data_IF_562402318340
#
_entry.id   IF_562402318340
#
_cell.length_a   1.000
_cell.length_b   1.000
_cell.length_c   1.000
_cell.angle_alpha   90.00
_cell.angle_beta   90.00
_cell.angle_gamma   90.00
#
_symmetry.space_group_name_H-M   'P 1'
#
loop_
_entity.id
_entity.type
_entity.pdbx_description
1 polymer ?
#
# COMPACT_ATOMS: atom_id res chain seq x y z
N UNK A 1 21.29 14.19 -15.84
CA UNK A 1 22.23 14.49 -15.47
C UNK A 1 22.79 14.34 -13.72
N UNK A 2 23.70 14.49 -12.88
CA UNK A 2 24.10 14.88 -11.89
C UNK A 2 23.93 16.15 -11.54
N UNK A 3 23.54 17.20 -12.15
CA UNK A 3 23.07 18.60 -12.12
C UNK A 3 21.44 18.49 -12.32
N UNK A 4 21.11 17.46 -11.76
CA UNK A 4 19.15 17.35 -12.62
C UNK A 4 19.01 17.54 -13.67
N UNK A 5 19.52 18.21 -14.50
CA UNK A 5 19.49 18.10 -15.79
C UNK A 5 19.15 16.94 -16.82
N UNK A 6 18.10 16.93 -17.11
CA UNK A 6 17.59 16.29 -18.24
C UNK A 6 17.57 16.85 -19.76
N UNK A 7 18.42 16.52 -20.51
CA UNK A 7 18.24 16.76 -22.22
C UNK A 7 17.62 15.57 -22.64
N UNK A 8 16.88 15.70 -23.93
CA UNK A 8 16.05 14.86 -24.63
C UNK A 8 15.91 15.59 -25.92
N UNK A 9 16.19 14.27 -26.91
CA UNK A 9 15.96 14.73 -28.27
C UNK A 9 15.47 13.51 -29.11
N UNK A 10 14.37 14.08 -29.64
CA UNK A 10 13.42 13.05 -30.32
C UNK A 10 13.82 12.52 -32.04
N UNK A 11 14.11 11.39 -31.92
CA UNK A 11 14.66 10.53 -33.22
C UNK A 11 13.95 10.58 -34.39
N UNK A 12 12.23 11.31 -34.00
CA UNK A 12 11.42 10.34 -35.08
C UNK A 12 11.04 10.94 -36.45
N UNK A 13 11.19 9.61 -37.37
CA UNK A 13 11.10 10.07 -38.66
C UNK A 13 9.33 9.74 -38.97
N UNK A 14 8.68 11.14 -37.63
CA UNK A 14 7.37 11.14 -38.22
C UNK A 14 6.98 12.54 -39.25
N UNK A 15 6.70 12.52 -39.97
CA UNK A 15 6.50 13.83 -40.89
C UNK A 15 4.99 13.96 -39.87
N UNK A 16 5.03 15.39 -39.70
CA UNK A 16 4.16 16.08 -38.61
C UNK A 16 2.52 15.94 -38.87
N UNK A 17 1.94 15.37 -38.80
CA UNK A 17 0.62 15.02 -38.73
C UNK A 17 -0.13 15.46 -37.97
N UNK A 18 -1.38 16.96 -38.64
CA UNK A 18 -1.97 17.43 -37.86
C UNK A 18 -2.56 16.55 -36.53
N UNK A 19 -2.43 17.54 -35.62
CA UNK A 19 -3.21 16.79 -34.08
C UNK A 19 -4.50 16.28 -34.18
N UNK A 20 -4.68 15.20 -34.15
CA UNK A 20 -6.23 14.69 -33.96
C UNK A 20 -6.78 14.49 -32.60
N UNK A 21 -7.37 14.82 -32.00
CA UNK A 21 -7.33 14.64 -30.86
C UNK A 21 -7.96 13.16 -30.26
N UNK A 22 -8.51 12.31 -31.04
CA UNK A 22 -9.09 11.25 -31.26
C UNK A 22 -8.16 10.12 -30.87
N UNK A 23 -6.92 10.31 -31.24
CA UNK A 23 -5.93 8.92 -30.92
C UNK A 23 -5.47 9.34 -29.30
N UNK A 24 -5.47 7.91 -28.71
CA UNK A 24 -5.33 7.79 -27.15
C UNK A 24 -4.12 7.65 -27.22
N UNK A 25 -3.32 7.52 -28.35
CA UNK A 25 -1.79 7.93 -28.33
C UNK A 25 -1.01 8.96 -28.35
N UNK A 26 -1.55 9.70 -28.80
CA UNK A 26 -1.21 11.29 -28.02
C UNK A 26 -1.33 12.00 -26.49
N UNK A 27 -2.01 10.85 -26.05
CA UNK A 27 -2.01 11.35 -24.56
C UNK A 27 -1.15 10.64 -23.71
N UNK A 28 -0.13 9.91 -23.96
CA UNK A 28 1.16 10.26 -22.97
C UNK A 28 1.82 11.20 -22.86
N UNK A 29 2.24 11.23 -21.43
CA UNK A 29 2.92 12.58 -21.16
C UNK A 29 4.59 12.38 -21.96
N UNK A 30 4.92 13.35 -22.88
CA UNK A 30 6.51 13.33 -22.92
C UNK A 30 7.04 13.00 -21.76
N UNK A 31 8.31 11.94 -22.45
CA UNK A 31 9.10 11.55 -21.86
C UNK A 31 10.21 12.67 -20.23
N UNK A 32 10.33 13.85 -20.89
CA UNK A 32 10.72 14.61 -20.12
C UNK A 32 10.01 15.35 -18.86
N UNK A 33 8.54 14.82 -19.37
CA UNK A 33 7.51 15.90 -18.52
C UNK A 33 6.99 14.85 -17.33
N UNK A 34 7.85 13.83 -17.10
CA UNK A 34 7.68 12.49 -16.51
C UNK A 34 8.73 12.54 -15.69
N UNK A 35 9.89 12.63 -16.69
CA UNK A 35 11.51 12.32 -15.32
C UNK A 35 11.83 13.52 -15.30
N UNK A 36 11.35 14.46 -14.82
CA UNK A 36 11.95 16.00 -14.26
C UNK A 36 13.16 15.43 -13.64
N UNK A 37 13.31 14.85 -12.57
CA UNK A 37 13.97 14.78 -11.15
C UNK A 37 14.70 13.93 -11.39
N UNK A 38 15.86 13.99 -12.56
CA UNK A 38 17.02 13.11 -12.96
C UNK A 38 17.93 12.25 -12.19
N UNK A 39 18.11 12.72 -10.79
CA UNK A 39 18.93 11.56 -9.92
C UNK A 39 17.85 11.10 -9.03
N UNK A 40 16.36 10.97 -9.27
CA UNK A 40 15.52 10.45 -8.28
C UNK A 40 14.82 9.34 -9.51
N UNK A 41 15.12 9.48 -10.38
CA UNK A 41 14.30 8.55 -11.54
C UNK A 41 15.13 7.47 -11.50
N UNK A 42 14.19 6.17 -11.69
CA UNK A 42 14.49 4.68 -11.74
C UNK A 42 15.82 4.40 -12.77
N UNK A 43 15.64 4.84 -13.81
CA UNK A 43 16.50 4.57 -14.55
C UNK A 43 17.78 5.18 -14.45
N UNK A 44 18.39 6.28 -13.64
CA UNK A 44 19.30 7.00 -13.50
C UNK A 44 19.98 6.00 -12.60
N UNK A 45 19.24 5.91 -11.01
CA UNK A 45 19.79 5.40 -10.07
C UNK A 45 20.32 3.76 -10.60
N UNK A 46 19.29 2.89 -11.61
CA UNK A 46 19.91 1.16 -11.50
C UNK A 46 21.03 1.91 -12.56
N UNK A 47 20.94 2.72 -13.34
CA UNK A 47 22.14 2.88 -14.13
C UNK A 47 23.60 2.58 -13.71
N UNK A 48 23.60 3.92 -12.59
CA UNK A 48 24.56 4.24 -11.62
C UNK A 48 25.06 2.83 -10.93
N UNK A 49 24.08 2.33 -10.51
CA UNK A 49 24.15 0.90 -9.25
C UNK A 49 24.39 0.01 -10.23
N UNK A 50 24.22 -0.53 -11.62
CA UNK A 50 24.80 -1.34 -11.73
C UNK A 50 26.03 -1.30 -12.50
N UNK A 51 26.39 -0.35 -13.07
CA UNK A 51 27.95 0.73 -13.09
C UNK A 51 28.91 0.45 -12.00
N UNK A 52 28.52 0.31 -10.73
CA UNK A 52 29.30 0.20 -9.77
C UNK A 52 29.98 -1.03 -9.65
N UNK A 53 29.05 -1.70 -10.23
CA UNK A 53 29.02 -3.18 -10.20
C UNK A 53 30.25 -3.26 -11.76
N UNK A 54 29.83 -3.29 -12.96
CA UNK A 54 30.59 -3.38 -14.04
C UNK A 54 30.64 -2.02 -15.12
N UNK A 55 32.16 -1.64 -15.11
CA UNK A 55 32.08 -0.26 -15.84
C UNK A 55 31.51 -0.27 -17.01
N UNK A 56 31.23 -1.34 -17.94
CA UNK A 56 31.15 -1.12 -19.23
C UNK A 56 29.53 -1.98 -19.49
N UNK A 57 28.48 -1.65 -18.18
CA UNK A 57 27.43 -2.10 -18.21
C UNK A 57 26.26 -1.59 -18.99
N UNK A 58 25.48 -2.23 -19.97
CA UNK A 58 23.83 -1.07 -19.83
C UNK A 58 22.81 -1.53 -19.21
N UNK A 59 22.25 -1.04 -18.49
CA UNK A 59 20.67 -1.77 -18.03
C UNK A 59 19.59 -1.10 -19.17
N UNK A 60 18.75 -2.30 -19.10
CA UNK A 60 17.87 -2.39 -20.28
C UNK A 60 16.79 -2.20 -18.92
N UNK A 61 15.57 -1.30 -19.16
CA UNK A 61 14.68 -0.87 -18.55
C UNK A 61 13.12 -1.15 -19.53
N UNK A 62 12.12 -1.64 -18.92
CA UNK A 62 10.67 -1.70 -19.94
C UNK A 62 9.93 -1.70 -18.99
N UNK A 63 9.26 -0.06 -19.31
CA UNK A 63 7.10 0.02 -17.86
C UNK A 63 6.41 -1.09 -18.61
N UNK A 64 6.27 -1.86 -18.10
CA UNK A 64 5.29 -3.20 -18.34
C UNK A 64 4.36 -2.77 -17.80
N UNK A 65 3.20 -1.43 -17.60
CA UNK A 65 2.42 -0.90 -17.53
C UNK A 65 1.07 -0.59 -18.25
N UNK A 66 1.50 -0.78 -19.71
CA UNK A 66 0.29 -0.75 -20.59
C UNK A 66 -0.34 -2.00 -21.26
N UNK A 67 -1.53 -2.38 -21.67
CA UNK A 67 -1.78 -3.30 -22.60
C UNK A 67 -1.51 -3.57 -23.89
N UNK A 68 -1.02 -2.52 -24.37
CA UNK A 68 -0.70 -2.63 -25.64
C UNK A 68 1.17 -2.71 -25.58
N UNK A 69 2.04 -3.88 -25.58
CA UNK A 69 3.43 -4.21 -25.56
C UNK A 69 3.68 -3.73 -26.64
N UNK A 70 3.50 -3.74 -27.47
CA UNK A 70 4.07 -3.50 -29.14
C UNK A 70 4.25 -2.42 -29.10
N UNK A 71 3.55 -0.74 -28.36
CA UNK A 71 4.26 0.36 -28.29
C UNK A 71 4.63 1.05 -27.38
N UNK A 72 5.15 -0.29 -26.42
CA UNK A 72 5.97 -0.02 -25.31
C UNK A 72 7.44 0.19 -25.65
N UNK A 73 8.09 1.77 -25.03
CA UNK A 73 9.45 1.95 -25.06
C UNK A 73 10.20 1.47 -24.02
N UNK A 74 11.73 0.56 -24.83
CA UNK A 74 12.40 -0.01 -24.06
C UNK A 74 13.73 1.00 -23.73
N UNK A 75 14.32 1.67 -22.51
CA UNK A 75 15.09 2.37 -21.87
C UNK A 75 16.39 1.94 -21.96
N UNK A 76 17.42 1.82 -22.64
CA UNK A 76 18.73 1.29 -22.68
C UNK A 76 19.67 2.49 -22.01
N UNK A 77 20.09 2.35 -20.79
CA UNK A 77 20.68 3.38 -20.21
C UNK A 77 22.15 2.55 -19.33
N UNK A 78 23.51 4.11 -19.64
CA UNK A 78 24.64 3.43 -19.13
C UNK A 78 24.96 5.11 -18.29
N UNK A 79 25.69 4.59 -17.45
CA UNK A 79 26.53 5.25 -16.15
C UNK A 79 27.81 5.90 -16.79
N UNK A 80 28.25 7.21 -17.03
CA UNK A 80 29.12 7.66 -16.87
C UNK A 80 29.80 8.27 -16.20
N UNK A 81 31.13 7.80 -15.50
CA UNK A 81 31.87 7.73 -14.06
C UNK A 81 32.89 8.79 -14.97
N UNK A 82 33.19 9.35 -14.27
CA UNK A 82 34.66 10.20 -14.60
C UNK A 82 35.65 10.05 -13.40
N UNK A 83 36.54 9.88 -13.43
CA UNK A 83 37.97 9.56 -12.51
C UNK A 83 38.54 10.97 -12.40
N UNK A 84 38.65 11.13 -10.64
CA UNK A 84 39.69 12.21 -10.49
C UNK A 84 41.28 11.78 -10.47
N UNK A 85 42.50 12.82 -11.71
CA UNK A 85 43.53 12.53 -11.42
C UNK A 85 44.73 12.27 -10.32
N UNK A 86 44.04 13.44 -9.80
CA UNK A 86 44.59 13.64 -8.37
C UNK A 86 44.02 12.19 -7.45
N UNK A 87 43.13 12.20 -6.83
CA UNK A 87 42.59 10.87 -5.93
C UNK A 87 42.01 9.88 -6.38
N UNK A 88 42.26 9.34 -7.53
CA UNK A 88 42.16 8.52 -8.05
C UNK A 88 40.56 7.77 -7.96
N UNK A 89 39.45 8.74 -7.38
CA UNK A 89 37.86 8.47 -7.12
C UNK A 89 37.18 8.54 -8.16
N UNK A 90 36.47 7.74 -8.41
CA UNK A 90 34.88 6.77 -8.90
C UNK A 90 33.94 7.88 -8.91
N UNK A 91 33.62 9.05 -9.51
CA UNK A 91 32.02 9.58 -9.47
C UNK A 91 31.50 9.50 -10.40
N UNK A 92 29.87 9.25 -10.53
CA UNK A 92 28.93 9.52 -11.42
C UNK A 92 28.35 10.42 -11.81
N UNK A 93 28.92 11.11 -13.10
CA UNK A 93 28.92 12.88 -13.62
C UNK A 93 27.34 12.98 -14.42
N UNK A 94 27.08 11.88 -15.05
CA UNK A 94 25.43 11.51 -15.90
C UNK A 94 25.52 10.10 -16.31
N UNK A 95 24.23 9.77 -16.84
CA UNK A 95 23.50 9.03 -17.20
C UNK A 95 23.51 9.20 -18.68
N UNK A 96 23.66 8.22 -20.00
CA UNK A 96 23.09 8.51 -21.21
C UNK A 96 22.74 7.31 -21.21
N UNK A 97 21.32 7.62 -22.41
CA UNK A 97 20.60 6.51 -22.68
C UNK A 97 19.89 7.17 -24.24
N UNK A 98 18.71 5.45 -24.69
CA UNK A 98 18.02 6.02 -25.86
C UNK A 98 16.83 5.01 -25.42
N UNK A 99 15.87 5.52 -26.33
CA UNK A 99 14.62 4.85 -26.20
C UNK A 99 14.75 4.28 -27.55
N UNK A 100 13.75 2.76 -27.63
CA UNK A 100 13.61 2.69 -28.74
C UNK A 100 12.40 1.17 -28.79
N UNK A 101 12.29 0.68 -29.62
CA UNK A 101 10.61 0.25 -29.53
C UNK A 101 10.80 -1.28 -28.66
N UNK A 102 9.97 -1.92 -28.42
CA UNK A 102 10.04 -3.32 -28.02
C UNK A 102 9.61 -3.99 -28.72
N UNK A 103 8.80 -3.86 -29.80
CA UNK A 103 9.18 -4.79 -31.43
C UNK A 103 10.26 -4.89 -31.96
N UNK A 104 11.15 -4.10 -31.85
CA UNK A 104 12.43 -4.51 -32.93
C UNK A 104 13.45 -5.49 -31.42
N UNK A 105 12.97 -5.11 -30.27
CA UNK A 105 13.89 -5.87 -29.78
C UNK A 105 13.15 -7.51 -29.51
N UNK A 106 11.84 -7.22 -30.03
CA UNK A 106 10.90 -8.54 -29.75
C UNK A 106 11.30 -9.26 -31.16
N UNK A 107 11.86 -9.07 -32.01
CA UNK A 107 11.91 -8.92 -33.80
C UNK A 107 13.00 -9.52 -33.42
N UNK A 108 13.89 -8.95 -33.28
CA UNK A 108 15.85 -9.73 -32.91
C UNK A 108 15.95 -10.79 -32.35
N UNK A 109 15.13 -10.72 -31.22
CA UNK A 109 15.47 -11.95 -30.35
C UNK A 109 14.53 -12.85 -31.13
N UNK A 110 13.47 -13.09 -31.75
CA UNK A 110 12.72 -14.50 -32.43
C UNK A 110 13.61 -14.70 -33.49
N UNK A 111 14.11 -13.47 -34.42
CA UNK A 111 15.37 -13.78 -35.39
C UNK A 111 16.38 -14.60 -34.23
N UNK A 112 17.00 -14.37 -33.55
CA UNK A 112 18.37 -15.37 -33.15
C UNK A 112 17.57 -16.53 -32.65
N UNK A 113 16.78 -16.66 -32.30
CA UNK A 113 16.41 -18.04 -31.60
C UNK A 113 15.75 -18.97 -32.62
N UNK A 114 15.87 -18.40 -33.74
CA UNK A 114 14.86 -19.27 -34.52
C UNK A 114 16.28 -19.59 -35.86
N UNK A 115 17.44 -19.08 -35.86
CA UNK A 115 18.75 -19.09 -36.60
C UNK A 115 19.34 -20.48 -36.12
N UNK A 116 19.35 -21.40 -37.15
CA UNK A 116 20.22 -22.86 -36.74
C UNK A 116 20.86 -23.27 -37.71
N UNK A 117 22.08 -23.07 -37.27
CA UNK A 117 23.27 -23.27 -38.43
C UNK A 117 23.63 -25.05 -38.15
N UNK A 118 23.28 -25.92 -39.79
CA UNK A 118 23.59 -27.34 -40.07
C UNK A 118 25.16 -27.38 -39.66
N UNK A 119 26.25 -26.95 -39.97
CA UNK A 119 27.41 -27.32 -39.44
C UNK A 119 27.54 -27.59 -38.20
N UNK A 120 26.86 -26.56 -36.87
CA UNK A 120 26.61 -27.85 -35.44
C UNK A 120 25.88 -28.51 -35.40
N UNK A 121 25.50 -28.97 -36.25
CA UNK A 121 24.46 -30.76 -35.91
C UNK A 121 23.22 -30.05 -35.26
N UNK A 122 22.94 -28.78 -35.52
CA UNK A 122 21.55 -28.27 -35.02
C UNK A 122 20.51 -28.90 -35.84
N UNK A 123 19.16 -28.97 -34.93
CA UNK A 123 18.09 -29.72 -36.01
C UNK A 123 17.14 -28.39 -35.84
N UNK A 124 16.95 -27.67 -36.82
CA UNK A 124 15.39 -26.49 -36.22
C UNK A 124 14.27 -27.05 -35.70
N UNK A 125 13.59 -28.00 -35.89
CA UNK A 125 12.49 -28.58 -35.35
C UNK A 125 12.66 -29.22 -33.84
N UNK A 126 13.90 -29.40 -33.41
CA UNK A 126 14.17 -29.59 -31.37
C UNK A 126 15.04 -28.49 -31.07
N UNK A 127 15.49 -27.99 -32.01
CA UNK A 127 17.07 -26.92 -31.14
C UNK A 127 16.57 -25.49 -30.90
N UNK A 128 15.83 -24.86 -32.23
CA UNK A 128 15.06 -23.68 -31.86
C UNK A 128 14.43 -23.69 -30.94
N UNK A 129 13.65 -22.02 -30.69
CA UNK A 129 12.69 -22.03 -29.50
C UNK A 129 11.20 -22.13 -30.59
N UNK A 130 11.21 -22.35 -31.74
CA UNK A 130 10.11 -22.30 -32.34
C UNK A 130 9.59 -23.65 -32.51
N UNK A 131 10.40 -24.75 -31.49
CA UNK A 131 9.70 -26.22 -31.13
C UNK A 131 9.02 -25.96 -30.02
N UNK A 132 7.78 -26.52 -29.93
CA UNK A 132 7.03 -26.31 -28.50
C UNK A 132 8.09 -27.52 -27.47
N UNK A 133 9.09 -28.06 -27.98
CA UNK A 133 9.75 -28.37 -26.70
C UNK A 133 10.71 -27.72 -25.63
N UNK A 134 10.96 -26.49 -26.37
CA UNK A 134 11.97 -25.34 -25.91
C UNK A 134 11.30 -24.12 -25.47
N UNK A 135 10.40 -23.49 -24.41
CA UNK A 135 10.56 -22.14 -24.06
C UNK A 135 11.52 -21.21 -23.99
N UNK A 136 11.67 -20.13 -24.67
CA UNK A 136 12.81 -19.26 -24.37
C UNK A 136 12.29 -18.15 -24.12
N UNK A 137 13.03 -17.29 -23.20
CA UNK A 137 12.77 -16.16 -22.33
C UNK A 137 13.99 -15.33 -22.07
N UNK A 138 13.95 -13.57 -22.36
CA UNK A 138 15.12 -12.73 -21.82
C UNK A 138 14.69 -12.35 -20.84
N UNK A 139 15.22 -12.20 -19.31
CA UNK A 139 14.79 -12.13 -18.09
C UNK A 139 15.53 -10.95 -17.65
N UNK A 140 15.14 -10.33 -17.24
CA UNK A 140 15.90 -8.58 -16.41
C UNK A 140 16.41 -9.53 -15.24
N UNK A 141 17.37 -8.24 -14.18
CA UNK A 141 17.89 -8.80 -13.37
C UNK A 141 16.87 -8.94 -12.29
N UNK A 142 15.57 -8.59 -12.26
CA UNK A 142 14.97 -8.58 -11.53
C UNK A 142 14.05 -9.68 -11.80
N UNK A 143 14.24 -10.62 -12.97
CA UNK A 143 12.95 -11.69 -13.14
C UNK A 143 11.78 -11.43 -13.65
N UNK A 144 11.86 -10.08 -14.25
CA UNK A 144 10.68 -10.07 -15.70
C UNK A 144 10.72 -10.48 -16.94
N UNK A 145 9.75 -10.64 -17.42
CA UNK A 145 9.95 -10.96 -19.14
C UNK A 145 9.97 -10.46 -19.47
N UNK A 146 11.52 -10.17 -20.39
CA UNK A 146 11.34 -8.70 -21.28
C UNK A 146 10.84 -9.13 -22.87
N UNK A 147 11.22 -10.43 -23.09
CA UNK A 147 11.27 -11.37 -24.33
C UNK A 147 10.56 -12.51 -24.39
N UNK A 148 9.69 -12.95 -25.17
CA UNK A 148 9.06 -14.04 -24.90
C UNK A 148 8.69 -14.78 -26.38
N UNK A 149 8.82 -15.99 -26.70
CA UNK A 149 8.25 -16.25 -27.61
C UNK A 149 6.63 -16.16 -27.82
N UNK A 150 5.95 -16.38 -26.68
CA UNK A 150 4.76 -16.43 -26.19
C UNK A 150 4.76 -14.73 -25.49
N UNK A 151 3.49 -13.93 -26.61
CA UNK A 151 3.39 -12.54 -26.28
C UNK A 151 2.77 -12.42 -25.19
N UNK A 152 2.31 -13.28 -24.60
CA UNK A 152 0.98 -13.19 -23.72
C UNK A 152 2.15 -13.03 -22.09
N UNK A 153 2.99 -13.60 -22.02
CA UNK A 153 4.56 -14.08 -21.04
C UNK A 153 5.09 -12.48 -21.10
N UNK A 154 5.03 -12.22 -21.96
CA UNK A 154 6.20 -10.59 -21.53
C UNK A 154 5.45 -9.61 -20.78
N UNK A 155 6.42 -8.89 -20.21
CA UNK A 155 6.02 -8.27 -19.16
C UNK A 155 5.33 -8.82 -17.81
N UNK A 156 4.80 -10.27 -18.04
CA UNK A 156 5.37 -11.00 -16.45
C UNK A 156 6.34 -11.17 -15.72
N UNK A 157 5.89 -10.92 -14.55
CA UNK A 157 7.41 -11.83 -13.64
C UNK A 157 7.22 -13.16 -13.80
N UNK A 158 8.53 -13.65 -14.34
CA UNK A 158 8.75 -15.48 -14.49
C UNK A 158 8.45 -16.08 -13.37
N UNK A 159 8.35 -15.76 -12.07
CA UNK A 159 7.82 -16.64 -10.72
C UNK A 159 6.01 -16.59 -10.83
N UNK A 160 5.66 -15.84 -11.60
CA UNK A 160 4.07 -16.10 -12.01
C UNK A 160 3.97 -17.03 -13.13
N UNK A 161 4.92 -17.11 -14.13
CA UNK A 161 4.48 -18.10 -15.44
C UNK A 161 5.22 -19.57 -15.21
N UNK A 162 6.15 -19.38 -14.47
CA UNK A 162 6.44 -20.43 -14.12
C UNK A 162 7.88 -21.17 -13.13
N UNK A 163 6.82 -20.83 -11.82
CA UNK A 163 6.94 -20.37 -10.22
C UNK A 163 8.02 -21.49 -10.43
N UNK A 164 7.69 -23.05 -10.26
CA UNK A 164 8.92 -23.87 -9.81
C UNK A 164 9.88 -23.68 -10.51
N UNK A 165 10.41 -23.18 -11.59
CA UNK A 165 11.44 -22.81 -12.15
C UNK A 165 11.92 -21.89 -11.54
N UNK A 166 11.20 -20.52 -11.00
CA UNK A 166 11.99 -19.28 -10.44
C UNK A 166 12.04 -20.10 -8.78
N UNK A 167 11.70 -20.75 -7.89
CA UNK A 167 12.37 -21.59 -6.76
C UNK A 167 13.55 -22.32 -7.31
N UNK A 168 13.66 -22.93 -8.06
CA UNK A 168 14.63 -23.72 -8.40
C UNK A 168 16.07 -22.62 -8.85
N UNK A 169 16.16 -21.53 -9.61
CA UNK A 169 16.78 -20.61 -9.25
C UNK A 169 17.37 -19.77 -8.44
N UNK A 170 16.13 -19.87 -6.68
CA UNK A 170 16.33 -19.51 -5.84
C UNK A 170 17.34 -20.00 -4.84
N UNK A 171 16.65 -21.59 -4.77
CA UNK A 171 17.59 -22.54 -4.04
C UNK A 171 19.55 -22.24 -4.91
N UNK A 172 18.96 -22.18 -5.77
CA UNK A 172 20.56 -22.48 -6.64
C UNK A 172 21.37 -21.15 -6.52
N UNK A 173 20.88 -19.96 -6.17
CA UNK A 173 21.80 -18.97 -5.96
C UNK A 173 21.89 -17.89 -6.70
N UNK A 174 21.07 -18.48 -7.87
CA UNK A 174 20.93 -17.86 -9.15
C UNK A 174 20.49 -16.33 -9.16
N UNK A 175 19.25 -16.35 -8.48
CA UNK A 175 18.08 -15.26 -7.88
C UNK A 175 18.31 -15.14 -6.52
N UNK A 176 18.36 -13.90 -5.81
CA UNK A 176 18.40 -13.71 -4.39
C UNK A 176 16.70 -13.14 -3.99
N UNK A 177 15.96 -14.22 -3.16
CA UNK A 177 14.78 -13.71 -2.59
C UNK A 177 14.88 -12.80 -1.62
N UNK A 178 14.30 -11.56 -2.03
CA UNK A 178 14.44 -10.47 -0.54
C UNK A 178 12.48 -9.82 -0.72
N UNK A 179 12.51 -10.45 0.82
CA UNK A 179 10.96 -9.92 1.30
C UNK A 179 11.31 -8.56 1.92
N UNK A 180 9.91 -7.92 1.49
CA UNK A 180 10.19 -6.39 1.83
C UNK A 180 9.01 -6.03 2.29
N UNK A 181 8.98 -5.62 4.11
CA UNK A 181 7.62 -5.00 4.49
C UNK A 181 7.78 -3.45 4.40
N UNK A 182 5.96 -2.95 3.70
CA UNK A 182 6.30 -1.61 3.70
C UNK A 182 4.97 -1.28 4.99
N UNK A 183 5.40 -0.77 5.68
CA UNK A 183 4.76 -0.24 7.46
C UNK A 183 3.82 0.92 6.97
N UNK A 184 4.01 1.77 5.91
CA UNK A 184 3.10 2.93 4.79
C UNK A 184 2.07 2.72 4.39
N UNK A 185 1.86 1.54 4.09
CA UNK A 185 1.08 0.52 2.75
C UNK A 185 -0.67 1.35 2.94
N UNK A 186 -1.00 1.18 1.98
CA UNK A 186 -2.85 1.46 1.85
C UNK A 186 -3.75 0.58 1.45
N UNK A 187 -4.78 -0.27 2.31
CA UNK A 187 -5.40 -1.17 1.83
C UNK A 187 -6.27 -0.60 1.92
N UNK A 188 -7.24 -1.79 1.78
CA UNK A 188 -8.97 -1.36 1.03
C UNK A 188 -9.29 -2.81 2.05
N UNK A 189 -10.51 -1.92 3.17
CA UNK A 189 -11.49 -2.53 3.59
C UNK A 189 -12.49 -3.18 2.79
N UNK A 190 -12.61 -4.72 3.52
CA UNK A 190 -14.51 -5.17 2.57
C UNK A 190 -15.47 -4.92 3.33
N UNK A 191 -16.42 -4.74 2.62
CA UNK A 191 -17.69 -4.16 3.63
C UNK A 191 -18.44 -4.94 4.71
N UNK A 192 -17.96 -6.04 4.71
CA UNK A 192 -18.37 -7.12 5.73
C UNK A 192 -17.43 -7.10 7.16
N UNK A 193 -16.39 -6.48 7.01
CA UNK A 193 -16.19 -5.79 8.25
C UNK A 193 -15.97 -4.61 8.64
N UNK A 194 -17.17 -4.38 9.36
CA UNK A 194 -17.68 -3.34 10.46
C UNK A 194 -16.64 -3.31 11.51
N UNK A 195 -16.11 -1.93 11.29
CA UNK A 195 -15.40 -1.50 12.69
C UNK A 195 -16.61 -1.90 14.33
N UNK A 196 -16.24 -2.88 14.86
CA UNK A 196 -17.12 -3.39 16.30
C UNK A 196 -16.88 -1.79 17.01
N UNK A 197 -17.34 -1.14 17.05
CA UNK A 197 -17.01 0.49 17.56
C UNK A 197 -17.73 0.17 18.83
N UNK A 198 -16.84 -0.18 19.98
CA UNK A 198 -16.57 -0.45 21.22
C UNK A 198 -17.26 0.85 22.13
N UNK A 199 -17.46 1.89 21.08
CA UNK A 199 -18.58 3.34 21.55
C UNK A 199 -20.12 2.24 22.15
N UNK A 200 -20.22 2.15 23.00
CA UNK A 200 -22.09 2.12 23.87
C UNK A 200 -22.71 3.46 23.16
N UNK A 201 -22.51 4.25 22.49
CA UNK A 201 -23.52 5.35 22.09
C UNK A 201 -24.30 5.46 22.47
N UNK A 202 -25.43 6.39 23.11
CA UNK A 202 -26.29 6.84 24.07
C UNK A 202 -27.17 6.01 24.61
N UNK A 203 -26.38 4.32 25.57
CA UNK A 203 -27.29 3.41 26.30
C UNK A 203 -27.57 4.07 27.17
N UNK A 204 -25.93 4.70 28.07
CA UNK A 204 -26.30 5.12 29.20
C UNK A 204 -27.55 6.38 29.84
N UNK A 205 -27.52 7.26 29.05
CA UNK A 205 -28.27 8.51 29.33
C UNK A 205 -29.63 8.08 28.44
N UNK A 206 -29.95 6.91 28.23
CA UNK A 206 -31.38 6.46 27.72
C UNK A 206 -31.76 5.38 28.75
N UNK A 207 -31.02 5.15 29.84
CA UNK A 207 -31.33 4.40 31.27
C UNK A 207 -31.70 5.20 32.20
N UNK A 208 -31.09 6.07 32.44
CA UNK A 208 -31.18 7.04 33.28
C UNK A 208 -32.87 8.11 33.02
N UNK A 209 -32.79 8.48 31.50
CA UNK A 209 -34.39 8.92 31.17
C UNK A 209 -35.45 7.53 31.08
N UNK A 210 -35.13 6.87 31.02
CA UNK A 210 -35.91 5.60 31.39
C UNK A 210 -36.11 5.34 33.06
N UNK A 211 -35.34 5.40 33.72
CA UNK A 211 -35.82 5.58 35.31
C UNK A 211 -35.84 6.95 35.84
N UNK A 212 -35.62 7.98 35.23
CA UNK A 212 -36.26 9.38 35.84
C UNK A 212 -38.19 9.22 35.05
N UNK A 213 -38.42 8.41 34.15
CA UNK A 213 -39.38 8.46 33.40
C UNK A 213 -40.38 7.82 34.24
N UNK A 214 -39.89 6.64 34.66
CA UNK A 214 -40.68 5.59 35.28
C UNK A 214 -41.14 6.14 36.43
N UNK A 215 -39.74 6.57 37.28
CA UNK A 215 -40.21 7.55 38.77
C UNK A 215 -41.16 8.58 38.44
N UNK A 216 -41.32 9.38 37.41
CA UNK A 216 -42.21 10.29 37.73
C UNK A 216 -44.08 9.77 37.17
N UNK A 217 -43.62 8.51 36.75
CA UNK A 217 -45.17 7.73 36.45
C UNK A 217 -45.26 7.44 37.97
N UNK A 218 -44.55 6.93 38.29
CA UNK A 218 -44.68 6.02 40.10
C UNK A 218 -45.42 7.18 40.93
N UNK A 219 -44.61 8.16 40.68
CA UNK A 219 -45.16 9.68 41.64
C UNK A 219 -46.91 10.00 40.82
N UNK A 220 -46.99 10.09 39.65
CA UNK A 220 -48.14 10.33 39.02
C UNK A 220 -49.40 9.39 39.56
N UNK A 221 -49.16 7.68 39.38
CA UNK A 221 -49.89 6.82 39.90
C UNK A 221 -50.43 6.93 41.60
N UNK A 222 -48.78 7.61 42.67
CA UNK A 222 -48.94 7.78 43.66
C UNK A 222 -49.70 8.47 44.06
N UNK A 223 -49.57 10.01 43.15
CA UNK A 223 -50.39 11.22 43.04
C UNK A 223 -52.08 10.88 43.42
N UNK A 224 -52.53 10.04 42.43
CA UNK A 224 -53.69 9.48 41.70
C UNK A 224 -54.45 8.61 42.87
N UNK A 225 -53.44 7.90 43.47
CA UNK A 225 -54.37 6.91 44.62
C UNK A 225 -54.49 8.57 45.57
N UNK A 226 -53.63 9.32 46.06
CA UNK A 226 -53.73 10.03 46.81
C UNK A 226 -55.22 11.21 46.70
N UNK A 227 -55.32 11.64 45.36
CA UNK A 227 -55.96 12.00 44.98
C UNK A 227 -57.47 12.20 45.18
N UNK A 228 -57.95 10.73 45.11
CA UNK A 228 -59.07 9.77 45.51
C UNK A 228 -59.42 9.43 47.20
N UNK A 229 -58.63 9.97 47.98
CA UNK A 229 -58.58 9.98 49.65
C UNK A 229 -59.14 11.73 49.72
N UNK A 230 -58.93 12.87 48.95
CA UNK A 230 -59.57 14.20 49.16
C UNK A 230 -60.29 14.72 48.58
N UNK A 231 -61.46 13.94 47.72
CA UNK A 231 -62.38 14.28 47.60
C UNK A 231 -63.59 13.98 48.21
N UNK A 232 -63.34 14.21 49.73
CA UNK A 232 -64.78 14.38 50.47
C UNK A 232 -64.69 15.75 51.37
N UNK A 233 -64.16 17.03 50.73
CA UNK A 233 -64.34 18.14 52.03
C UNK A 233 -64.25 18.79 50.34
N UNK A 234 -65.49 20.00 50.78
CA UNK A 234 -65.44 21.72 50.09
C UNK A 234 -66.33 21.18 48.54
N UNK A 235 -67.45 21.89 48.75
CA UNK A 235 -67.64 22.25 47.07
C UNK A 235 -67.43 23.59 47.12
N UNK A 236 -67.42 24.05 46.05
CA UNK A 236 -67.71 25.75 45.74
C UNK A 236 -67.48 26.43 44.17
N UNK A 237 -68.64 26.22 43.81
CA UNK A 237 -69.00 26.88 42.23
C UNK A 237 -67.63 27.62 41.31
N UNK A 238 -67.41 27.96 40.18
CA UNK A 238 -68.54 27.91 38.94
C UNK A 238 -68.19 28.80 38.24
N UNK A 239 -68.26 28.12 36.68
CA UNK A 239 -69.08 29.32 35.60
C UNK A 239 -68.11 30.27 35.24
N UNK A 240 -67.53 31.17 34.28
CA UNK A 240 -67.92 30.54 32.58
C UNK A 240 -67.00 31.01 31.90
N UNK A 241 -66.84 30.88 30.69
CA UNK A 241 -66.41 31.23 29.20
C UNK A 241 -64.68 32.05 28.86
N UNK A 242 -64.13 32.18 28.05
CA UNK A 242 -64.66 31.95 26.47
C UNK A 242 -63.51 31.76 25.60
N UNK A 243 -63.38 31.59 24.36
CA UNK A 243 -62.85 30.63 23.10
C UNK A 243 -62.64 31.85 22.19
N UNK A 244 -61.66 31.98 20.87
CA UNK A 244 -60.55 31.02 20.40
C UNK A 244 -58.59 31.34 20.26
N UNK A 245 -57.95 30.03 19.69
CA UNK A 245 -57.11 30.07 18.27
C UNK A 245 -55.38 31.12 18.66
N UNK A 246 -54.89 30.22 18.26
CA UNK A 246 -54.44 30.34 16.92
C UNK A 246 -52.98 29.03 16.37
N UNK A 247 -52.79 29.56 15.21
CA UNK A 247 -52.21 28.53 14.31
C UNK A 247 -50.66 28.53 14.42
N UNK A 248 -49.85 27.44 13.88
CA UNK A 248 -48.63 26.80 13.22
C UNK A 248 -47.48 28.25 12.64
N UNK A 249 -46.61 27.62 12.34
CA UNK A 249 -45.68 27.63 10.84
C UNK A 249 -44.06 27.35 11.93
N UNK A 250 -43.84 25.90 11.54
CA UNK A 250 -42.94 25.68 9.72
C UNK A 250 -41.40 25.79 9.82
N UNK A 251 -40.90 25.11 8.69
CA UNK A 251 -39.39 24.59 8.52
C UNK A 251 -38.68 26.09 8.01
N UNK A 252 -36.96 25.95 8.43
CA UNK A 252 -36.10 26.24 7.04
C UNK A 252 -34.73 25.19 7.32
N UNK A 253 -34.29 24.30 5.97
CA UNK A 253 -33.12 23.71 6.26
C UNK A 253 -32.52 24.16 5.25
N UNK A 254 -31.34 24.50 5.19
CA UNK A 254 -30.35 24.67 4.19
C UNK A 254 -29.23 24.44 4.05
N UNK A 255 -28.59 23.85 2.76
CA UNK A 255 -27.89 22.67 2.27
C UNK A 255 -26.08 23.30 2.14
N UNK A 256 -25.83 21.48 1.70
CA UNK A 256 -24.23 21.39 1.10
C UNK A 256 -22.88 22.06 0.61
N UNK A 257 -21.84 21.85 0.61
CA UNK A 257 -20.82 21.73 -0.17
C UNK A 257 -19.80 23.39 -0.34
N UNK A 258 -18.48 23.02 0.21
CA UNK A 258 -17.37 23.55 -0.88
C UNK A 258 -16.29 22.46 -0.69
N UNK A 259 -15.99 22.47 -1.88
CA UNK A 259 -14.41 21.44 -1.88
C UNK A 259 -13.27 22.23 -2.71
N UNK A 260 -12.56 22.15 -2.28
CA UNK A 260 -11.08 21.79 -3.24
C UNK A 260 -9.67 22.20 -2.19
N UNK A 261 -8.57 22.07 -3.36
CA UNK A 261 -7.33 21.91 -2.86
C UNK A 261 -5.97 21.59 -1.98
N UNK A 262 -6.17 20.32 -2.28
CA UNK A 262 -4.81 19.16 -1.33
C UNK A 262 -4.43 18.16 -2.82
N UNK A 263 -3.59 18.33 -3.83
CA UNK A 263 -3.50 17.23 -4.29
C UNK A 263 -2.09 17.27 -5.74
N UNK A 264 -1.35 17.75 -5.28
CA UNK A 264 0.10 17.30 -5.75
C UNK A 264 1.20 16.35 -4.92
N UNK A 265 1.14 15.44 -5.38
CA UNK A 265 2.13 14.10 -4.74
C UNK A 265 1.51 12.65 -5.12
N UNK A 266 0.30 12.51 -4.36
CA UNK A 266 -0.14 10.78 -4.32
C UNK A 266 -0.59 10.52 -5.45
N UNK A 267 -0.72 11.16 -6.67
CA UNK A 267 -1.21 10.14 -8.07
C UNK A 267 -0.64 9.06 -8.21
N UNK A 268 1.13 9.55 -8.61
CA UNK A 268 2.38 8.05 -8.29
C UNK A 268 1.86 6.94 -7.48
N UNK A 269 1.33 7.61 -6.03
CA UNK A 269 0.88 6.47 -5.44
C UNK A 269 -0.04 5.72 -5.60
N UNK A 270 -1.26 6.27 -6.05
CA UNK A 270 -2.43 5.71 -6.31
C UNK A 270 -2.19 4.76 -7.62
N UNK A 271 -1.39 4.77 -8.14
CA UNK A 271 -0.84 4.04 -9.57
C UNK A 271 -0.80 2.67 -9.11
N UNK A 272 0.35 2.09 -7.67
CA UNK A 272 0.37 1.12 -7.86
C UNK A 272 -0.79 0.95 -6.71
N UNK A 273 -1.81 1.13 -6.77
CA UNK A 273 -2.85 0.91 -6.40
C UNK A 273 -4.38 0.74 -6.43
N UNK A 274 -4.80 -0.27 -7.40
CA UNK A 274 -6.06 -0.29 -8.05
C UNK A 274 -6.98 -0.07 -7.05
N UNK A 275 -7.61 1.46 -7.14
CA UNK A 275 -8.40 1.65 -6.57
C UNK A 275 -10.25 1.13 -6.74
N UNK A 276 -10.38 0.05 -6.33
CA UNK A 276 -11.49 -0.68 -5.97
C UNK A 276 -13.15 -0.47 -5.09
N UNK A 277 -12.38 0.04 -3.73
CA UNK A 277 -13.01 0.63 -3.11
C UNK A 277 -12.79 2.21 -2.39
N UNK A 278 -13.28 2.99 -1.64
CA UNK A 278 -13.70 4.32 -1.44
C UNK A 278 -13.24 4.61 -0.31
N UNK A 279 -12.61 3.77 0.83
CA UNK A 279 -12.19 3.48 1.92
C UNK A 279 -10.85 3.19 2.07
N UNK A 280 -9.76 3.96 1.66
CA UNK A 280 -8.21 3.68 2.14
C UNK A 280 -8.25 3.50 3.74
N UNK A 281 -7.44 2.52 4.15
CA UNK A 281 -6.58 2.47 5.80
C UNK A 281 -5.11 2.33 5.72
N UNK A 282 -4.52 2.98 6.59
CA UNK A 282 -3.02 2.47 7.28
C UNK A 282 -2.83 1.28 7.19
N UNK A 283 -1.96 0.13 6.66
CA UNK A 283 -1.53 -0.90 6.39
C UNK A 283 -0.61 -2.01 6.76
N UNK A 284 0.04 -2.76 6.79
CA UNK A 284 1.39 -3.55 6.67
C UNK A 284 1.23 -4.13 5.76
N UNK A 285 2.19 -3.93 4.55
CA UNK A 285 2.16 -4.83 3.50
C UNK A 285 3.36 -5.38 3.03
N UNK A 286 3.54 -6.51 2.87
CA UNK A 286 4.46 -7.71 2.36
C UNK A 286 4.53 -7.94 0.75
N UNK A 287 6.01 -7.67 0.25
CA UNK A 287 6.22 -8.06 -0.82
C UNK A 287 7.28 -9.28 -1.25
N UNK A 288 7.51 -10.02 -2.07
CA UNK A 288 8.57 -10.56 -2.33
C UNK A 288 9.15 -10.41 -3.82
N UNK A 289 10.18 -9.94 -3.30
CA UNK A 289 11.58 -9.35 -4.94
C UNK A 289 12.51 -10.09 -5.09
N UNK A 290 12.56 -10.30 -6.10
CA UNK A 290 14.03 -11.70 -6.71
C UNK A 290 14.92 -10.20 -7.11
N UNK A 291 16.55 -10.62 -7.15
CA UNK A 291 17.57 -10.07 -7.63
C UNK A 291 18.26 -11.16 -7.96
N UNK A 292 19.16 -11.02 -9.56
CA UNK A 292 20.26 -11.52 -10.02
C UNK A 292 21.37 -11.39 -9.40
N UNK A 293 21.77 -12.29 -8.95
CA UNK A 293 23.27 -12.42 -7.93
C UNK A 293 24.25 -12.60 -9.25
N UNK A 294 25.80 -11.89 -8.86
CA UNK A 294 26.70 -11.35 -9.40
C UNK A 294 27.68 -12.64 -10.02
N UNK A 295 27.24 -14.23 -9.41
CA UNK A 295 27.96 -15.07 -9.18
C UNK A 295 27.19 -16.26 -10.02
N UNK A 296 26.64 -15.87 -11.83
CA UNK A 296 26.00 -16.91 -11.99
C UNK A 296 27.04 -18.12 -12.42
N UNK A 297 27.33 -19.47 -12.02
CA UNK A 297 28.05 -20.28 -12.43
C UNK A 297 28.42 -20.88 -14.13
N UNK A 298 28.85 -20.17 -14.55
CA UNK A 298 29.32 -20.42 -16.29
C UNK A 298 29.27 -21.49 -16.47
N UNK A 299 29.55 -22.89 -15.90
CA UNK A 299 29.14 -24.01 -16.21
C UNK A 299 28.14 -24.27 -14.99
N UNK A 300 27.38 -24.71 -14.76
CA UNK A 300 26.50 -25.39 -14.13
C UNK A 300 26.39 -26.84 -14.61
N UNK A 301 26.37 -27.86 -13.68
CA UNK A 301 26.68 -29.36 -13.62
C UNK A 301 25.29 -29.65 -14.34
N UNK A 302 25.10 -30.47 -15.80
CA UNK A 302 23.90 -31.25 -15.86
C UNK A 302 23.88 -32.37 -15.10
N UNK A 303 22.24 -31.84 -14.60
CA UNK A 303 21.58 -32.96 -13.94
C UNK A 303 20.68 -33.17 -15.06
N UNK A 304 20.22 -34.40 -14.56
CA UNK A 304 19.08 -35.00 -15.46
C UNK A 304 18.01 -34.14 -15.56
N UNK A 305 17.17 -34.60 -17.30
CA UNK A 305 16.79 -33.64 -18.13
C UNK A 305 14.94 -32.42 -17.57
N UNK A 306 14.53 -33.20 -16.44
CA UNK A 306 13.93 -32.90 -15.56
C UNK A 306 13.96 -32.40 -14.09
N UNK A 307 15.37 -32.82 -14.02
CA UNK A 307 15.79 -32.54 -12.81
C UNK A 307 16.52 -31.09 -12.79
N UNK A 308 17.20 -30.88 -13.65
CA UNK A 308 17.45 -29.04 -13.93
C UNK A 308 16.29 -28.79 -15.25
N UNK A 309 15.29 -28.61 -15.05
CA UNK A 309 14.58 -28.49 -16.74
C UNK A 309 15.18 -26.93 -17.47
N UNK A 310 15.98 -26.55 -17.61
CA UNK A 310 16.72 -24.95 -18.05
C UNK A 310 17.92 -24.91 -17.77
N UNK A 311 18.96 -24.26 -18.86
CA UNK A 311 19.63 -23.24 -19.33
C UNK A 311 19.46 -21.84 -19.35
N UNK A 312 20.62 -21.18 -18.67
CA UNK A 312 20.76 -19.93 -18.47
C UNK A 312 22.02 -19.02 -18.65
N UNK A 313 22.40 -18.37 -19.78
CA UNK A 313 23.29 -17.15 -20.03
C UNK A 313 23.23 -16.13 -19.80
N UNK A 314 24.02 -15.39 -19.32
CA UNK A 314 24.02 -14.03 -19.15
C UNK A 314 24.75 -13.16 -20.36
N UNK A 315 23.79 -12.39 -21.12
CA UNK A 315 23.71 -11.75 -21.96
C UNK A 315 25.06 -10.73 -21.37
N UNK A 316 26.01 -10.37 -22.39
CA UNK A 316 27.36 -10.22 -21.91
C UNK A 316 27.54 -8.08 -21.78
N UNK A 317 27.84 -7.67 -21.36
CA UNK A 317 28.16 -6.30 -20.49
C UNK A 317 26.26 -5.59 -20.03
N UNK A 318 25.62 -6.25 -20.36
CA UNK A 318 23.75 -5.79 -20.03
C UNK A 318 23.12 -7.16 -18.06
N UNK A 319 22.28 -6.16 -17.56
CA UNK A 319 21.67 -6.72 -16.60
C UNK A 319 20.73 -7.60 -17.27
N UNK A 320 20.56 -8.30 -18.48
CA UNK A 320 19.50 -8.93 -19.07
C UNK A 320 20.58 -10.52 -19.37
N UNK A 321 19.52 -11.71 -19.15
CA UNK A 321 19.90 -13.26 -19.12
C UNK A 321 18.87 -13.67 -20.30
N UNK A 322 19.22 -14.37 -20.62
CA UNK A 322 18.36 -15.44 -22.05
C UNK A 322 18.26 -17.10 -21.22
N UNK A 323 17.50 -17.11 -20.95
CA UNK A 323 16.78 -18.40 -20.08
C UNK A 323 15.92 -19.28 -21.44
N UNK A 324 16.44 -20.54 -21.33
CA UNK A 324 15.99 -21.75 -22.35
C UNK A 324 15.44 -22.86 -21.47
N UNK A 325 14.12 -23.18 -21.24
CA UNK A 325 13.40 -24.10 -20.79
C UNK A 325 12.84 -25.09 -21.27
N UNK A 326 13.32 -26.56 -20.93
CA UNK A 326 12.58 -27.73 -21.17
C UNK A 326 11.10 -28.08 -21.42
N UNK A 327 10.08 -27.35 -22.23
CA UNK A 327 8.94 -27.63 -22.07
C UNK A 327 8.22 -29.37 -22.59
N UNK A 328 9.11 -29.94 -22.46
CA UNK A 328 8.66 -31.54 -22.07
C UNK A 328 8.93 -32.00 -20.68
N UNK A 329 9.44 -31.44 -19.72
CA UNK A 329 9.19 -31.84 -18.32
C UNK A 329 7.97 -31.61 -17.59
N UNK A 330 6.87 -32.01 -17.21
CA UNK A 330 6.04 -32.31 -16.12
C UNK A 330 6.31 -30.83 -15.15
N UNK A 331 5.12 -30.11 -15.20
CA UNK A 331 5.08 -28.58 -13.82
C UNK A 331 4.66 -29.66 -12.68
N UNK A 332 5.91 -30.05 -12.05
CA UNK A 332 5.70 -30.66 -10.42
C UNK A 332 5.87 -29.39 -9.45
N UNK A 333 4.52 -29.63 -8.87
CA UNK A 333 3.99 -28.71 -7.98
C UNK A 333 2.86 -27.26 -8.68
N UNK A 334 1.98 -27.27 -8.27
CA UNK A 334 1.04 -26.50 -8.75
C UNK A 334 1.09 -25.37 -7.41
N UNK A 335 1.99 -25.10 -6.47
CA UNK A 335 1.60 -24.42 -5.31
C UNK A 335 2.46 -23.29 -5.17
N UNK A 336 3.55 -23.27 -6.09
CA UNK A 336 4.70 -22.01 -5.69
C UNK A 336 4.95 -20.99 -6.84
N UNK A 337 3.46 -20.35 -6.94
CA UNK A 337 3.33 -19.07 -7.68
C UNK A 337 3.84 -18.05 -7.30
N UNK A 338 5.20 -17.59 -7.56
CA UNK A 338 5.62 -15.59 -6.55
C UNK A 338 5.03 -15.24 -7.53
N UNK A 339 4.60 -14.37 -6.95
CA UNK A 339 3.97 -12.83 -7.07
C UNK A 339 4.63 -11.74 -6.68
N UNK A 340 5.05 -10.66 -7.10
CA UNK A 340 5.16 -9.46 -7.20
C UNK A 340 4.92 -8.09 -6.72
N UNK A 341 3.17 -8.60 -6.58
CA UNK A 341 2.40 -8.06 -6.16
C UNK A 341 2.23 -7.95 -4.30
N UNK A 342 2.50 -6.22 -4.36
CA UNK A 342 1.81 -6.33 -2.78
C UNK A 342 1.22 -7.09 -1.75
N UNK A 343 0.81 -7.65 -1.17
CA UNK A 343 -0.34 -8.36 -0.41
C UNK A 343 -0.03 -7.45 1.32
N UNK A 344 -1.31 -7.54 2.17
CA UNK A 344 -1.49 -7.62 3.59
C UNK A 344 -1.14 -8.12 3.96
N UNK A 345 -0.41 -7.84 5.37
CA UNK A 345 -0.21 -8.81 6.43
C UNK A 345 -1.45 -9.22 7.21
N UNK A 346 -2.07 -9.87 6.88
CA UNK A 346 -2.73 -10.49 7.96
C UNK A 346 -2.44 -11.02 9.35
N UNK A 347 -1.94 -10.30 10.72
CA UNK A 347 -1.29 -10.52 11.75
C UNK A 347 -1.92 -11.68 12.22
N UNK A 348 -4.02 -11.94 12.33
CA UNK A 348 -4.48 -12.57 12.76
C UNK A 348 -3.74 -14.59 12.61
N UNK A 349 -3.75 -14.34 11.57
CA UNK A 349 -3.17 -15.53 10.56
C UNK A 349 -1.83 -16.45 11.80
N UNK A 350 -0.97 -15.62 12.13
CA UNK A 350 0.30 -15.61 13.33
C UNK A 350 -0.48 -15.93 14.84
N UNK A 351 -1.64 -15.96 15.08
CA UNK A 351 -2.15 -15.97 16.33
C UNK A 351 -1.73 -14.48 17.19
N UNK A 352 -1.67 -13.52 16.60
CA UNK A 352 -0.79 -12.49 17.15
C UNK A 352 -1.32 -11.01 16.87
N UNK A 353 -2.02 -10.22 17.31
CA UNK A 353 -2.41 -9.16 17.24
C UNK A 353 -0.80 -8.18 16.20
N UNK A 354 -1.33 -6.92 15.76
CA UNK A 354 -0.10 -5.96 14.97
C UNK A 354 0.58 -5.58 16.39
N UNK A 355 0.03 -4.86 17.81
CA UNK A 355 0.60 -4.67 18.74
C UNK A 355 1.66 -5.80 19.26
N UNK A 356 0.73 -7.21 19.74
CA UNK A 356 1.72 -7.77 20.44
C UNK A 356 2.66 -8.36 18.81
N UNK A 357 2.67 -8.05 17.77
CA UNK A 357 3.81 -8.19 17.20
C UNK A 357 4.98 -7.53 17.57
N UNK A 358 5.03 -6.30 16.90
CA UNK A 358 5.25 -4.80 17.52
C UNK A 358 6.07 -4.97 19.30
N UNK A 359 5.55 -5.94 20.07
CA UNK A 359 5.90 -5.96 21.33
C UNK A 359 7.40 -6.98 21.59
N UNK A 360 7.07 -8.32 20.08
CA UNK A 360 7.93 -9.58 20.14
C UNK A 360 9.04 -9.08 19.78
N UNK A 361 8.78 -8.27 18.92
CA UNK A 361 10.17 -7.87 17.71
C UNK A 361 10.51 -6.36 17.77
N UNK A 362 10.54 -6.01 18.99
CA UNK A 362 11.12 -4.76 19.34
C UNK A 362 12.50 -4.13 18.66
N UNK A 363 12.87 -3.11 17.95
CA UNK A 363 13.95 -2.93 17.92
C UNK A 363 14.75 -1.99 18.88
N UNK A 364 16.53 -2.11 19.20
CA UNK A 364 16.76 -2.07 19.94
C UNK A 364 16.80 -0.22 20.19
N UNK A 365 16.50 0.01 21.45
CA UNK A 365 16.09 1.37 21.81
C UNK A 365 17.17 2.11 22.88
N UNK A 366 18.31 3.39 22.43
CA UNK A 366 18.49 4.08 23.03
C UNK A 366 17.26 4.71 24.31
N UNK A 367 17.56 5.06 25.55
CA UNK A 367 16.94 5.69 26.03
C UNK A 367 17.70 6.80 26.71
N UNK A 368 17.01 7.79 27.07
CA UNK A 368 18.14 9.09 26.87
C UNK A 368 18.85 9.41 28.24
N UNK A 369 20.16 9.45 28.37
CA UNK A 369 21.11 9.19 29.01
C UNK A 369 20.83 10.33 30.36
N UNK A 370 20.52 11.50 30.12
CA UNK A 370 20.33 11.86 31.23
C UNK A 370 19.20 11.31 32.48
N UNK A 371 19.03 11.97 33.72
CA UNK A 371 17.66 11.51 34.53
C UNK A 371 16.19 11.97 33.86
N UNK A 372 15.76 10.97 33.76
CA UNK A 372 14.51 11.33 34.01
C UNK A 372 14.02 12.61 34.86
N UNK A 373 13.74 13.57 34.73
CA UNK A 373 13.05 14.71 35.68
C UNK A 373 11.88 14.44 35.53
N UNK A 374 11.24 13.60 36.90
CA UNK A 374 9.45 13.58 36.48
C UNK A 374 9.06 14.41 37.46
N UNK A 375 9.75 15.58 37.68
CA UNK A 375 8.87 16.40 39.00
C UNK A 375 9.78 17.16 39.73
N UNK A 376 8.91 18.56 39.88
CA UNK A 376 9.94 19.74 39.70
C UNK A 376 9.71 19.89 41.52
N UNK A 377 11.01 20.94 42.13
CA UNK A 377 11.14 21.08 43.40
C UNK A 377 9.85 21.68 44.15
N UNK A 378 9.55 22.90 42.98
CA UNK A 378 8.09 23.63 43.15
C UNK A 378 6.73 23.63 42.82
N UNK A 379 6.58 21.90 42.04
CA UNK A 379 5.55 21.31 41.66
C UNK A 379 4.54 21.12 42.50
N UNK A 380 5.00 20.86 44.32
CA UNK A 380 3.77 21.08 45.27
C UNK A 380 2.85 22.76 45.40
N UNK A 381 3.71 23.84 44.61
CA UNK A 381 2.92 24.78 44.83
C UNK A 381 2.06 24.99 43.87
N UNK A 382 1.46 24.35 42.88
CA UNK A 382 1.00 23.78 41.59
C UNK A 382 0.07 23.16 42.25
N UNK A 383 0.28 22.13 42.96
CA UNK A 383 -1.11 21.31 43.67
C UNK A 383 -1.90 22.05 44.78
N UNK A 384 -1.14 22.41 45.61
CA UNK A 384 -1.50 23.58 46.61
C UNK A 384 -2.04 24.20 46.39
N UNK A 385 -2.01 25.44 45.27
CA UNK A 385 -2.82 25.94 44.48
C UNK A 385 -4.04 25.92 43.63
N UNK A 386 -3.57 24.48 42.85
CA UNK A 386 -4.53 24.75 41.60
C UNK A 386 -5.27 23.06 41.77
N UNK A 387 -5.04 22.29 42.99
CA UNK A 387 -6.25 20.99 43.19
C UNK A 387 -7.26 21.64 43.47
N UNK A 388 -8.00 21.61 42.53
CA UNK A 388 -9.46 21.90 42.87
C UNK A 388 -10.31 21.62 44.20
N UNK A 389 -10.45 22.23 44.74
CA UNK A 389 -10.94 21.63 46.41
C UNK A 389 -12.58 21.61 45.91
N UNK A 390 -12.66 20.10 45.87
CA UNK A 390 -13.86 19.45 45.52
C UNK A 390 -14.47 19.90 46.72
N UNK A 391 -15.68 20.05 46.99
CA UNK A 391 -16.72 20.26 48.46
C UNK A 391 -17.14 18.91 48.84
N UNK A 392 -16.03 18.92 49.92
CA UNK A 392 -16.39 17.91 50.74
C UNK A 392 -17.17 18.26 51.42
N UNK A 393 -18.59 16.79 51.60
CA UNK A 393 -20.00 17.43 51.65
C UNK A 393 -19.98 16.95 53.48
N UNK A 394 -19.54 17.96 53.60
CA UNK A 394 -19.38 18.14 55.71
C UNK A 394 -20.80 18.03 55.97
N UNK A 395 -20.94 16.96 56.47
CA UNK A 395 -22.71 16.84 57.60
C UNK A 395 -22.76 18.00 58.53
N UNK A 396 -22.87 19.18 57.27
CA UNK A 396 -23.70 20.28 58.51
C UNK A 396 -24.74 19.41 59.23
N UNK A 397 -25.22 20.14 60.44
CA UNK A 397 -26.41 20.33 61.40
C UNK A 397 -27.59 20.34 60.35
N UNK A 398 -27.88 21.50 59.55
CA UNK A 398 -28.37 22.05 58.10
C UNK A 398 -28.46 20.76 57.48
N UNK A 399 -27.65 19.76 56.64
CA UNK A 399 -27.77 18.53 55.88
C UNK A 399 -28.79 17.97 56.69
N UNK A 400 -27.86 17.73 58.27
CA UNK A 400 -28.70 16.57 58.87
C UNK A 400 -29.93 16.89 59.48
N UNK A 401 -30.76 17.85 58.98
CA UNK A 401 -31.68 18.52 59.83
C UNK A 401 -32.82 18.25 58.29
N UNK A 402 -32.24 18.27 56.93
CA UNK A 402 -32.94 18.61 56.10
C UNK A 402 -33.29 17.01 55.60
N UNK A 403 -32.13 16.05 56.03
CA UNK A 403 -32.12 15.07 56.00
C UNK A 403 -33.48 13.88 57.44
N UNK A 404 -33.88 14.54 58.45
CA UNK A 404 -33.82 14.41 59.89
C UNK A 404 -35.27 14.99 58.77
N UNK A 405 -35.60 16.12 58.38
CA UNK A 405 -37.19 17.05 58.17
C UNK A 405 -37.74 16.27 56.92
N UNK A 406 -36.66 15.61 55.75
CA UNK A 406 -37.62 14.55 54.57
C UNK A 406 -37.53 13.40 55.12
N UNK A 407 -36.91 12.60 55.93
CA UNK A 407 -37.51 11.41 56.47
C UNK A 407 -38.08 11.65 57.78
N UNK A 408 -38.42 12.93 58.60
CA UNK A 408 -39.54 12.34 59.04
C UNK A 408 -41.27 13.49 58.16
N UNK A 409 -40.86 14.06 57.21
CA UNK A 409 -42.12 14.19 56.36
C UNK A 409 -42.30 12.70 55.49
N UNK A 410 -41.26 11.98 55.35
CA UNK A 410 -41.33 10.56 54.55
C UNK A 410 -42.31 9.64 55.78
N UNK A 411 -41.93 9.64 57.41
CA UNK A 411 -42.37 8.99 58.35
C UNK A 411 -43.90 9.60 58.44
N UNK A 412 -44.46 10.56 57.72
CA UNK A 412 -45.20 11.32 58.20
C UNK A 412 -46.45 11.10 56.63
N UNK A 413 -45.90 10.22 55.56
CA UNK A 413 -46.44 10.09 54.08
C UNK A 413 -46.54 8.50 54.45
N UNK A 414 -45.92 7.75 54.82
CA UNK A 414 -46.09 6.54 55.34
C UNK A 414 -47.36 6.40 56.37
#
# INVERSE_FOLDING_TARGET
>A
THSGLTRWMDYEDKPKTPYNPDNHENQQPHFIEENVYSIEEVWYRRAVEYNMVNDESYVYSVPFENENIKSTLVTASQAVFVMSKENKKKGAAAVVGYQFRHSALQELFLNITRQCYSETGCTSSKDTCQSLERDCYILDNNGYIIASEDPIDTGKFFGKVKGPIMNMMVEEKIYKKITIFDYQGVCFKRENEDDSNSSSFLYTPIHHLKQLIGWLIGRVLWLAAHSNFQWMVSQAQAIFEDIPDYQEDEESNYSTDTFSSFKIEGEKALKYVKINRTRPKSCDRVVDLFTLTSKIPEKIERKSMCARPYELRKIMNTNLILLVVNGRCPETSKSENFDTLPQEVMYDEFNNSLGCHKAFYSLPRRRPKTACIRTHPDEHEIYDKMCGSSTMITITPITLSIICFSTFNLIRFL
#
